data_IF_409059280484
#
_entry.id   IF_409059280484
#
_cell.length_a   1.000
_cell.length_b   1.000
_cell.length_c   1.000
_cell.angle_alpha   90.00
_cell.angle_beta   90.00
_cell.angle_gamma   90.00
#
_symmetry.space_group_name_H-M   'P 1'
#
loop_
_entity.id
_entity.type
_entity.pdbx_description
1 polymer ?
#
# COMPACT_ATOMS: atom_id res chain seq x y z
N UNK A 1 6.46 19.19 21.22
CA UNK A 1 6.55 17.80 20.86
C UNK A 1 6.42 16.99 21.68
N UNK A 2 4.96 16.80 22.59
CA UNK A 2 4.55 15.90 23.34
C UNK A 2 5.32 14.27 23.01
N UNK A 3 6.04 13.68 23.41
CA UNK A 3 5.85 11.96 23.59
C UNK A 3 4.81 11.67 24.59
N UNK A 4 3.89 11.85 23.64
CA UNK A 4 2.59 10.59 24.18
C UNK A 4 3.13 9.47 24.64
N UNK A 5 3.12 8.63 25.59
CA UNK A 5 3.89 7.27 25.62
C UNK A 5 3.47 6.75 24.29
N UNK A 6 3.73 5.72 23.95
CA UNK A 6 3.42 5.31 22.94
C UNK A 6 3.72 3.71 23.08
N UNK A 7 3.88 2.87 23.93
CA UNK A 7 4.42 1.91 24.50
C UNK A 7 3.12 0.59 24.42
N UNK A 8 1.99 1.19 24.21
CA UNK A 8 0.88 0.26 24.26
C UNK A 8 0.12 0.37 22.75
N UNK A 9 0.40 1.21 21.94
CA UNK A 9 0.00 1.53 20.42
C UNK A 9 -0.10 0.36 19.53
N UNK A 10 -1.06 -0.03 18.92
CA UNK A 10 -1.56 -1.06 18.37
C UNK A 10 -1.12 -1.00 16.90
N UNK A 11 -0.45 -2.16 16.32
CA UNK A 11 0.09 -1.88 14.47
C UNK A 11 -1.12 -2.16 14.23
N UNK A 12 -1.79 -2.00 13.06
CA UNK A 12 -2.21 -3.06 11.83
C UNK A 12 -1.44 -3.07 10.69
N UNK A 13 -1.00 -3.96 9.98
CA UNK A 13 -0.15 -3.59 8.32
C UNK A 13 -1.27 -4.44 7.52
N UNK A 14 -1.66 -3.65 6.59
CA UNK A 14 -2.43 -4.01 5.47
C UNK A 14 -1.66 -3.88 4.28
N UNK A 15 -1.80 -4.99 3.62
CA UNK A 15 -0.71 -5.61 2.57
C UNK A 15 -1.91 -5.72 1.34
N UNK A 16 -2.23 -5.40 0.03
CA UNK A 16 -2.64 -5.69 -0.89
C UNK A 16 -2.26 -6.06 -1.94
N UNK A 17 -2.69 -7.40 -2.32
CA UNK A 17 -2.35 -8.77 -2.53
C UNK A 17 -2.78 -9.31 -4.18
N UNK A 18 -2.38 -9.65 -4.97
CA UNK A 18 -2.57 -10.69 -5.87
C UNK A 18 -2.02 -11.03 -6.72
N UNK A 19 -1.72 -12.31 -6.67
CA UNK A 19 -0.48 -13.41 -7.73
C UNK A 19 0.77 -12.57 -7.73
N UNK A 20 0.78 -13.12 -6.38
CA UNK A 20 2.64 -12.82 -5.62
C UNK A 20 2.77 -13.67 -4.74
N UNK A 21 3.03 -14.93 -5.05
CA UNK A 21 3.00 -16.26 -4.06
C UNK A 21 4.13 -16.52 -3.81
N UNK A 22 5.36 -16.10 -4.43
CA UNK A 22 6.33 -16.28 -4.39
C UNK A 22 7.38 -14.93 -3.60
N UNK A 23 6.32 -13.90 -3.82
CA UNK A 23 6.92 -12.60 -2.74
C UNK A 23 6.31 -12.86 -1.61
N UNK A 24 5.00 -13.56 -1.18
CA UNK A 24 4.35 -13.86 -0.16
C UNK A 24 5.01 -14.49 0.60
N UNK A 25 5.70 -15.83 0.06
CA UNK A 25 6.61 -16.97 0.79
C UNK A 25 7.47 -16.34 1.42
N UNK A 26 8.35 -15.21 1.04
CA UNK A 26 9.57 -14.11 1.27
C UNK A 26 9.35 -13.24 2.48
N UNK A 27 7.76 -13.09 2.03
CA UNK A 27 7.36 -11.96 3.15
C UNK A 27 6.86 -12.05 4.50
N UNK A 28 6.11 -13.00 4.32
CA UNK A 28 5.43 -13.44 5.70
C UNK A 28 6.55 -13.98 7.06
N UNK A 29 7.51 -14.79 6.46
CA UNK A 29 8.64 -15.08 7.56
C UNK A 29 9.16 -13.53 7.85
N UNK A 30 9.93 -13.23 6.80
CA UNK A 30 10.92 -12.42 6.95
C UNK A 30 10.23 -11.48 7.76
N UNK A 31 9.10 -10.59 8.11
CA UNK A 31 8.37 -9.60 8.62
C UNK A 31 8.32 -10.42 10.03
N UNK A 32 7.72 -11.64 9.93
CA UNK A 32 7.44 -12.22 11.52
C UNK A 32 8.90 -11.71 12.07
N UNK A 33 9.40 -12.61 11.81
CA UNK A 33 11.15 -12.68 11.76
C UNK A 33 11.63 -11.68 12.72
N UNK A 34 11.36 -10.52 11.63
CA UNK A 34 11.68 -8.77 12.29
C UNK A 34 11.19 -8.33 13.53
N UNK A 35 9.69 -8.92 13.41
CA UNK A 35 8.95 -7.74 14.37
C UNK A 35 9.09 -9.12 15.84
N UNK A 36 9.48 -10.39 15.75
CA UNK A 36 9.82 -10.95 16.90
C UNK A 36 11.23 -10.24 17.29
N UNK A 37 11.95 -10.11 16.96
CA UNK A 37 13.41 -9.35 17.28
C UNK A 37 13.24 -7.92 17.64
N UNK A 38 12.33 -7.35 17.32
CA UNK A 38 12.06 -5.72 17.90
C UNK A 38 12.19 -5.86 19.41
N UNK A 39 12.79 -4.28 20.05
CA UNK A 39 12.98 -4.41 21.19
C UNK A 39 13.49 -2.84 21.76
N UNK A 40 11.58 -2.19 22.01
CA UNK A 40 10.64 -3.00 22.42
C UNK A 40 9.89 -3.61 21.59
N UNK A 41 9.12 -4.40 21.86
CA UNK A 41 7.73 -4.96 21.43
C UNK A 41 6.93 -4.32 21.08
N UNK A 42 6.27 -4.43 19.67
CA UNK A 42 5.26 -3.94 18.75
C UNK A 42 4.18 -4.86 18.97
N UNK A 43 3.10 -4.22 19.35
CA UNK A 43 1.85 -5.47 19.14
C UNK A 43 1.14 -4.63 18.00
N UNK A 44 1.55 -5.49 16.83
CA UNK A 44 0.82 -5.91 16.04
C UNK A 44 0.05 -7.04 15.13
N UNK A 45 -0.79 -6.43 13.98
CA UNK A 45 -1.56 -7.51 13.25
C UNK A 45 -1.53 -7.42 11.98
N UNK A 46 -1.35 -8.38 10.99
CA UNK A 46 -1.10 -8.09 9.42
C UNK A 46 -2.17 -8.52 8.56
N UNK A 47 -3.13 -8.31 7.76
CA UNK A 47 -3.76 -8.47 7.27
C UNK A 47 -3.34 -8.21 5.37
N UNK A 48 -3.28 -9.33 5.28
CA UNK A 48 -3.03 -9.69 3.48
C UNK A 48 -4.85 -9.25 2.63
N UNK A 49 -4.73 -8.32 2.28
CA UNK A 49 -6.10 -8.21 1.69
C UNK A 49 -5.98 -8.79 -0.19
N UNK A 50 -6.23 -9.76 -0.50
CA UNK A 50 -5.80 -10.22 -2.28
C UNK A 50 -7.34 -9.96 -2.44
N UNK A 51 -7.09 -9.52 -4.12
CA UNK A 51 -8.32 -9.05 -4.87
C UNK A 51 -8.89 -10.75 -5.52
N UNK A 52 -9.89 -10.14 -5.60
CA UNK A 52 -10.53 -11.57 -6.77
C UNK A 52 -9.90 -11.09 -7.90
N UNK A 53 -9.75 -11.77 -8.74
CA UNK A 53 -9.36 -12.22 -10.16
C UNK A 53 -10.59 -11.49 -11.07
N UNK A 54 -9.77 -11.33 -12.11
CA UNK A 54 -10.99 -10.67 -13.61
C UNK A 54 -10.84 -9.06 -13.80
N UNK A 55 -10.57 -8.22 -12.32
CA UNK A 55 -10.94 -6.70 -12.61
C UNK A 55 -9.37 -6.48 -12.49
N UNK A 56 -8.61 -5.66 -13.09
CA UNK A 56 -7.40 -4.38 -13.25
C UNK A 56 -7.12 -4.72 -11.52
N UNK A 57 -5.57 -4.35 -11.44
CA UNK A 57 -5.72 -4.27 -9.67
C UNK A 57 -5.81 -3.14 -9.22
N UNK A 58 -6.07 -2.76 -7.80
CA UNK A 58 -7.10 -1.76 -7.20
C UNK A 58 -5.96 -1.82 -6.12
N UNK A 59 -5.00 -1.19 -6.06
CA UNK A 59 -3.90 -1.24 -4.64
C UNK A 59 -4.89 -0.38 -3.69
N UNK A 60 -5.33 0.85 -4.03
CA UNK A 60 -5.73 2.16 -3.36
C UNK A 60 -6.94 1.62 -2.63
N UNK A 61 -8.00 1.13 -3.31
CA UNK A 61 -9.29 0.40 -2.94
C UNK A 61 -8.65 -0.71 -1.59
N UNK A 62 -7.69 -1.62 -2.34
CA UNK A 62 -7.44 -2.96 -1.17
C UNK A 62 -6.62 -2.28 -0.04
N UNK A 63 -6.31 -0.60 -0.03
CA UNK A 63 -5.73 -0.18 1.40
C UNK A 63 -6.90 0.38 2.01
N UNK A 64 -7.53 0.34 1.54
CA UNK A 64 -9.02 1.16 2.15
C UNK A 64 -9.50 0.29 2.87
N UNK A 65 -10.15 -1.21 1.95
CA UNK A 65 -10.55 -2.35 2.87
C UNK A 65 -9.86 -2.87 3.89
N UNK A 66 -8.39 -2.71 3.79
CA UNK A 66 -7.94 -3.94 5.21
C UNK A 66 -7.86 -2.81 5.97
N UNK A 67 -7.40 -1.40 5.96
CA UNK A 67 -7.70 -0.38 7.33
C UNK A 67 -9.31 -0.92 7.44
N UNK A 68 -10.10 -0.68 6.86
CA UNK A 68 -11.59 -0.81 7.46
C UNK A 68 -11.91 -2.21 8.28
N UNK A 69 -11.41 -2.75 8.15
CA UNK A 69 -11.34 -4.63 8.67
C UNK A 69 -10.52 -4.07 9.94
N UNK A 70 -9.87 -3.47 9.87
CA UNK A 70 -8.87 -3.46 11.41
C UNK A 70 -8.73 -2.30 12.52
N UNK A 71 -9.21 -1.01 11.76
CA UNK A 71 -9.52 0.16 12.31
C UNK A 71 -9.78 0.03 13.87
N UNK A 72 -10.88 -0.98 13.85
CA UNK A 72 -11.58 -0.82 15.39
C UNK A 72 -10.24 -1.83 16.50
N UNK A 73 -9.34 -1.85 15.81
CA UNK A 73 -8.19 -3.26 16.53
C UNK A 73 -7.23 -2.82 16.81
N UNK A 74 -7.22 -1.64 15.88
CA UNK A 74 -5.19 -0.80 15.88
C UNK A 74 -5.49 0.49 16.45
N UNK A 75 -4.47 1.06 16.41
CA UNK A 75 -4.39 3.00 16.55
C UNK A 75 -3.68 3.31 15.81
N UNK A 76 -2.85 2.44 14.79
CA UNK A 76 -2.53 3.15 13.62
C UNK A 76 -2.36 2.14 12.71
N UNK A 77 -2.30 2.32 10.81
CA UNK A 77 -1.89 1.42 9.98
C UNK A 77 -0.81 1.99 9.71
N UNK A 78 0.07 0.64 9.06
CA UNK A 78 1.02 0.81 8.17
C UNK A 78 0.66 -0.01 7.04
N UNK A 79 0.47 0.90 5.72
CA UNK A 79 0.19 0.57 4.19
C UNK A 79 1.11 -0.19 3.44
N UNK A 80 1.20 -1.34 3.57
CA UNK A 80 2.53 -1.56 2.98
C UNK A 80 2.79 -3.12 1.82
N UNK A 81 3.62 -2.49 1.11
CA UNK A 81 3.48 -3.33 -0.31
C UNK A 81 4.38 -4.56 0.13
N UNK A 82 3.73 -5.82 -0.41
CA UNK A 82 4.45 -6.94 -0.29
C UNK A 82 5.86 -7.45 -0.88
N UNK A 83 6.38 -6.52 -1.38
CA UNK A 83 7.44 -6.80 -2.02
C UNK A 83 9.21 -5.79 -1.23
N UNK A 84 8.74 -5.53 -0.21
CA UNK A 84 9.92 -4.23 0.63
C UNK A 84 9.82 -5.31 1.90
N UNK A 85 11.04 -5.73 2.30
CA UNK A 85 11.26 -7.01 3.33
C UNK A 85 12.20 -5.41 4.34
N UNK A 86 11.71 -5.57 5.02
CA UNK A 86 12.14 -4.57 6.14
C UNK A 86 13.39 -5.10 6.70
N UNK A 87 14.87 -3.94 6.70
CA UNK A 87 15.85 -4.69 7.15
C UNK A 87 16.15 -3.81 8.61
N UNK A 88 15.84 -2.85 8.52
CA UNK A 88 16.32 -1.58 9.49
C UNK A 88 14.80 -0.42 9.67
N UNK A 89 13.94 -0.86 10.22
CA UNK A 89 12.96 0.18 9.97
C UNK A 89 12.29 0.51 11.60
N UNK A 90 11.60 1.66 11.37
CA UNK A 90 10.92 1.93 12.40
C UNK A 90 9.65 2.09 12.22
N UNK A 91 9.00 1.08 13.03
CA UNK A 91 7.72 0.88 12.81
C UNK A 91 6.30 1.39 14.07
N UNK A 92 7.37 2.01 15.17
CA UNK A 92 6.64 2.62 16.28
C UNK A 92 5.67 3.72 15.60
N UNK A 93 4.76 3.79 16.82
CA UNK A 93 3.57 4.71 16.83
C UNK A 93 4.07 6.05 16.18
N UNK A 94 3.70 6.59 15.32
CA UNK A 94 3.65 7.82 14.78
C UNK A 94 2.59 8.84 15.13
N UNK A 95 2.35 10.07 15.48
CA UNK A 95 1.37 10.81 14.87
C UNK A 95 0.47 11.01 14.22
N UNK A 96 1.81 11.27 13.06
CA UNK A 96 1.62 11.89 11.46
C UNK A 96 1.75 10.85 10.43
N UNK A 97 1.09 11.55 9.19
CA UNK A 97 2.01 10.14 7.67
C UNK A 97 3.51 10.23 8.20
N UNK A 98 3.84 9.32 8.12
CA UNK A 98 5.20 8.99 7.93
C UNK A 98 5.78 7.73 7.16
N UNK A 99 6.39 8.47 6.10
CA UNK A 99 6.42 7.04 5.04
C UNK A 99 7.91 6.37 6.05
N UNK A 100 8.14 5.47 5.89
CA UNK A 100 9.46 4.49 6.65
C UNK A 100 10.43 3.70 5.83
N UNK A 101 9.63 3.61 4.13
CA UNK A 101 10.27 3.41 3.03
C UNK A 101 11.57 4.32 2.46
N UNK A 102 13.08 4.35 3.09
CA UNK A 102 13.55 5.49 2.48
C UNK A 102 14.84 4.76 2.17
N UNK A 103 15.60 3.77 1.95
CA UNK A 103 16.76 3.23 1.38
C UNK A 103 16.31 1.63 0.68
N UNK A 104 17.20 1.19 -0.63
CA UNK A 104 17.29 0.40 -1.07
C UNK A 104 16.24 -0.05 -1.95
N UNK A 105 15.65 0.79 -2.29
CA UNK A 105 14.44 0.96 -3.50
C UNK A 105 14.44 2.13 -4.63
N UNK A 106 15.55 2.66 -4.65
CA UNK A 106 15.71 3.88 -5.37
C UNK A 106 16.11 3.80 -6.63
N UNK A 107 16.66 2.51 -7.05
CA UNK A 107 16.15 2.01 -8.15
C UNK A 107 15.83 0.69 -8.25
N UNK A 108 14.30 0.35 -8.99
CA UNK A 108 13.94 -0.94 -9.68
C UNK A 108 14.15 -1.55 -10.98
N UNK A 109 14.21 -2.30 -11.17
CA UNK A 109 13.91 -2.75 -12.65
C UNK A 109 12.83 -2.76 -13.06
N UNK A 110 12.37 -2.31 -14.76
CA UNK A 110 11.34 -2.36 -14.95
C UNK A 110 10.55 -3.82 -15.64
N UNK A 111 11.45 -4.86 -15.82
CA UNK A 111 10.67 -6.45 -16.42
C UNK A 111 12.43 -7.00 -16.32
N UNK A 112 12.45 -7.73 -14.96
CA UNK A 112 13.38 -8.52 -14.62
C UNK A 112 13.93 -9.75 -16.00
N UNK A 113 15.10 -9.63 -16.13
CA UNK A 113 15.35 -10.59 -17.35
C UNK A 113 14.38 -10.16 -19.03
N UNK A 114 14.00 -9.53 -18.79
CA UNK A 114 13.56 -8.92 -20.63
C UNK A 114 13.96 -7.24 -21.27
N UNK A 115 14.43 -6.67 -19.43
CA UNK A 115 15.16 -5.85 -19.74
C UNK A 115 15.86 -5.06 -18.79
N UNK A 116 17.09 -4.31 -19.13
CA UNK A 116 18.42 -3.57 -18.48
C UNK A 116 17.97 -2.58 -17.92
N UNK A 117 16.26 -1.71 -17.86
CA UNK A 117 15.92 -0.09 -17.60
C UNK A 117 15.44 -0.77 -16.02
N UNK A 118 16.09 0.87 -15.56
CA UNK A 118 15.22 0.97 -14.34
C UNK A 118 14.51 1.74 -14.23
N UNK A 119 13.68 2.10 -13.07
CA UNK A 119 12.61 3.37 -12.80
C UNK A 119 13.28 4.06 -11.59
N UNK A 120 13.67 5.19 -11.28
CA UNK A 120 14.42 5.70 -10.60
C UNK A 120 12.87 6.37 -9.36
N UNK A 121 13.18 5.89 -8.32
CA UNK A 121 11.60 6.63 -7.23
C UNK A 121 13.00 7.53 -6.28
N UNK A 122 11.98 8.86 -6.32
CA UNK A 122 12.64 9.66 -4.77
C UNK A 122 11.79 9.07 -3.67
N UNK A 123 12.74 8.47 -2.72
CA UNK A 123 11.94 7.56 -1.62
C UNK A 123 11.93 9.01 -0.67
N UNK A 124 12.50 10.04 -0.39
CA UNK A 124 12.47 11.35 0.17
C UNK A 124 11.35 12.05 0.04
N UNK A 125 10.72 11.84 -1.28
CA UNK A 125 9.07 12.39 -1.41
C UNK A 125 8.17 11.47 -1.92
N UNK A 126 8.24 10.11 -1.78
CA UNK A 126 6.82 9.33 -2.12
C UNK A 126 6.53 9.22 -0.40
N UNK A 127 5.09 8.58 -0.90
CA UNK A 127 4.24 8.01 0.05
C UNK A 127 3.97 6.39 -0.50
N UNK A 128 4.22 5.73 -0.88
CA UNK A 128 4.67 4.36 -1.69
C UNK A 128 5.60 3.50 -0.44
N UNK A 129 5.25 2.48 -1.02
CA UNK A 129 5.63 1.10 -0.71
C UNK A 129 5.40 1.10 1.04
N UNK A 130 6.09 1.66 2.17
CA UNK A 130 5.78 1.44 3.22
C UNK A 130 5.12 3.28 3.88
N UNK A 131 3.91 2.99 4.94
CA UNK A 131 3.58 4.58 5.20
C UNK A 131 3.22 3.89 6.63
N UNK A 132 3.20 4.75 7.66
CA UNK A 132 2.27 4.78 8.73
C UNK A 132 1.13 6.19 8.55
N UNK A 133 0.50 5.36 9.37
CA UNK A 133 -0.88 6.34 9.41
C UNK A 133 -1.77 5.91 10.62
N UNK A 134 -2.13 7.08 11.46
CA UNK A 134 -2.62 7.43 12.58
C UNK A 134 -4.31 7.27 12.05
N UNK A 135 -4.84 6.38 12.76
CA UNK A 135 -6.10 5.24 12.29
C UNK A 135 -7.18 6.97 11.77
N UNK A 136 -7.13 8.27 13.15
CA UNK A 136 -7.97 9.34 12.68
C UNK A 136 -7.06 9.86 11.67
N UNK A 137 -6.26 10.15 11.28
CA UNK A 137 -5.49 10.70 9.50
C UNK A 137 -6.05 10.02 8.84
N UNK A 138 -6.01 8.87 9.02
CA UNK A 138 -6.91 8.17 7.53
C UNK A 138 -8.31 8.33 7.18
N UNK A 139 -8.96 8.23 8.20
CA UNK A 139 -10.21 8.67 8.17
C UNK A 139 -10.53 10.38 7.76
N UNK A 140 -9.37 11.37 8.19
CA UNK A 140 -9.82 12.85 8.01
C UNK A 140 -9.39 12.87 6.26
N UNK A 141 -8.37 11.91 5.64
CA UNK A 141 -8.18 12.19 4.62
C UNK A 141 -9.16 11.51 3.63
N UNK A 142 -10.15 10.57 4.21
CA UNK A 142 -10.75 10.18 3.39
C UNK A 142 -10.14 8.38 2.70
N UNK A 143 -9.02 8.69 3.10
CA UNK A 143 -8.07 7.00 2.33
C UNK A 143 -8.04 7.32 0.94
N UNK A 144 -7.35 6.42 0.39
CA UNK A 144 -6.99 6.28 -1.28
C UNK A 144 -8.34 6.71 -2.30
N UNK A 145 -8.35 7.14 -3.28
CA UNK A 145 -9.36 7.01 -4.25
C UNK A 145 -9.12 5.67 -4.40
N UNK A 146 -10.53 5.27 -4.67
CA UNK A 146 -11.15 3.49 -5.49
C UNK A 146 -10.99 3.82 -6.90
N UNK A 147 -10.75 5.35 -7.46
CA UNK A 147 -10.82 5.27 -9.15
C UNK A 147 -9.50 4.62 -9.94
N UNK A 148 -8.41 4.01 -9.47
CA UNK A 148 -6.93 4.37 -9.72
C UNK A 148 -7.08 2.79 -9.81
N UNK A 149 -7.83 2.12 -11.15
CA UNK A 149 -7.27 0.57 -11.64
C UNK A 149 -5.95 0.49 -12.42
N UNK A 150 -5.02 -0.80 -11.85
CA UNK A 150 -3.83 -0.60 -12.54
C UNK A 150 -2.51 -0.13 -11.91
N UNK A 151 -2.13 0.01 -12.51
CA UNK A 151 -0.62 0.60 -12.19
C UNK A 151 -0.28 2.38 -12.27
N UNK A 152 -0.38 3.31 -11.37
CA UNK A 152 -0.13 4.48 -11.43
C UNK A 152 -1.26 5.40 -10.91
N UNK A 153 -0.24 6.68 -10.25
CA UNK A 153 -1.17 7.69 -9.96
C UNK A 153 -1.94 7.42 -8.37
N UNK A 154 -2.18 6.65 -7.74
CA UNK A 154 -2.75 6.06 -6.46
C UNK A 154 -2.19 6.91 -4.93
N UNK A 155 -0.85 6.51 -5.17
CA UNK A 155 0.00 7.29 -4.27
C UNK A 155 0.37 8.79 -4.55
N UNK A 156 0.14 9.03 -5.75
CA UNK A 156 0.41 10.52 -5.86
C UNK A 156 -0.89 11.19 -5.52
N UNK A 157 -2.32 10.62 -5.62
CA UNK A 157 -3.26 11.01 -5.08
C UNK A 157 -3.54 11.12 -4.10
N UNK A 158 -3.17 10.47 -3.24
CA UNK A 158 -3.15 10.28 -1.69
C UNK A 158 -2.01 11.00 -1.15
N UNK A 159 -1.20 11.13 -1.54
CA UNK A 159 -0.29 12.10 -1.15
C UNK A 159 -1.00 13.72 -1.46
N UNK A 160 -1.81 13.93 -2.14
CA UNK A 160 -2.37 15.27 -2.17
C UNK A 160 -3.21 15.30 -2.04
N UNK A 161 -4.19 14.10 -1.68
CA UNK A 161 -5.48 14.46 -0.41
C UNK A 161 -4.51 14.66 1.07
N UNK A 162 -3.45 14.35 1.24
CA UNK A 162 -2.89 14.89 2.37
C UNK A 162 -2.76 16.34 2.69
N UNK A 163 -1.44 16.28 1.88
CA UNK A 163 -1.09 17.87 1.51
C UNK A 163 -2.27 19.49 1.34
N UNK A 164 -3.53 18.75 0.12
CA UNK A 164 -4.67 19.92 0.15
C UNK A 164 -5.27 20.16 1.87
N UNK A 165 -5.19 19.02 3.07
CA UNK A 165 -5.23 19.50 4.21
C UNK A 165 -4.85 19.85 5.02
N UNK A 166 -3.33 20.13 4.59
CA UNK A 166 -2.37 20.38 5.25
C UNK A 166 -1.84 19.79 6.41
N UNK A 167 -2.07 18.59 6.66
CA UNK A 167 -2.03 17.33 7.17
C UNK A 167 -0.01 17.54 7.41
N UNK A 168 0.60 17.69 8.21
CA UNK A 168 2.14 17.18 8.56
C UNK A 168 2.25 16.09 8.39
N UNK A 169 3.77 15.92 8.04
CA UNK A 169 4.14 14.59 7.29
C UNK A 169 5.27 14.49 8.27
N UNK A 170 5.83 13.75 9.27
CA UNK A 170 6.84 12.62 8.91
C UNK A 170 7.81 12.04 8.10
N UNK A 171 9.06 11.50 8.43
CA UNK A 171 9.86 10.44 7.71
C UNK A 171 10.79 9.76 8.64
N UNK A 172 10.66 8.98 8.75
CA UNK A 172 11.96 8.40 9.14
C UNK A 172 12.70 7.32 7.85
N UNK A 173 13.94 7.18 8.28
CA UNK A 173 14.84 6.58 7.27
C UNK A 173 14.97 4.79 7.02
N UNK A 174 13.78 4.49 7.30
CA UNK A 174 14.59 2.81 6.92
C UNK A 174 14.64 2.29 6.03
N UNK A 175 15.54 1.37 6.06
CA UNK A 175 16.34 0.36 4.94
C UNK A 175 15.55 -0.50 4.76
N UNK A 176 15.02 -1.26 3.79
CA UNK A 176 14.66 -2.33 3.18
C UNK A 176 14.80 -3.33 2.04
N UNK A 177 14.57 -4.52 1.85
CA UNK A 177 14.96 -5.20 0.99
C UNK A 177 14.30 -5.63 -0.06
N UNK A 178 14.40 -4.70 -1.09
CA UNK A 178 13.02 -4.98 -2.43
C UNK A 178 12.94 -6.47 -3.40
N UNK A 179 11.64 -6.70 -3.48
CA UNK A 179 12.08 -8.37 -4.34
C UNK A 179 11.50 -7.78 -5.24
N UNK A 180 12.39 -8.04 -6.54
CA UNK A 180 11.62 -7.75 -8.29
C UNK A 180 10.92 -8.49 -8.65
N UNK A 181 10.14 -6.92 -9.70
CA UNK A 181 9.29 -7.88 -10.61
C UNK A 181 8.75 -6.61 -11.54
N UNK A 182 8.03 -7.60 -12.39
CA UNK A 182 7.58 -6.72 -13.70
C UNK A 182 6.52 -5.16 -12.89
N UNK A 183 7.48 -3.95 -13.25
CA UNK A 183 6.56 -2.94 -12.80
C UNK A 183 5.79 -2.54 -14.33
N UNK A 184 4.57 -2.95 -13.99
CA UNK A 184 3.42 -2.47 -14.92
C UNK A 184 3.15 -1.52 -15.01
N UNK A 185 3.54 0.14 -14.07
CA UNK A 185 3.32 1.00 -14.66
C UNK A 185 4.32 1.78 -15.83
N UNK A 186 5.23 0.80 -16.44
CA UNK A 186 6.00 0.85 -17.40
C UNK A 186 6.22 -0.17 -18.25
N UNK A 187 6.68 0.27 -19.94
CA UNK A 187 6.86 -1.11 -20.81
C UNK A 187 8.16 -1.26 -20.43
N UNK A 188 8.63 -2.23 -21.13
CA UNK A 188 10.46 -2.52 -21.45
C UNK A 188 11.49 -1.28 -21.52
N UNK A 189 10.95 -0.85 -22.12
CA UNK A 189 11.31 0.38 -23.04
C UNK A 189 11.91 1.66 -21.72
N UNK A 190 11.06 1.61 -20.48
CA UNK A 190 11.12 2.51 -19.65
C UNK A 190 9.50 3.40 -19.86
N UNK A 191 9.08 3.47 -20.73
CA UNK A 191 7.82 4.27 -21.05
C UNK A 191 6.84 4.01 -20.30
N UNK A 192 5.94 5.02 -20.08
CA UNK A 192 4.83 5.04 -19.31
C UNK A 192 3.70 3.93 -19.93
N UNK A 193 3.45 2.71 -19.07
CA UNK A 193 2.35 2.00 -19.77
C UNK A 193 1.01 2.33 -20.15
N UNK A 194 0.58 1.90 -21.54
CA UNK A 194 -1.24 2.47 -21.75
C UNK A 194 -2.15 2.77 -20.57
N UNK A 195 -1.97 2.09 -19.43
CA UNK A 195 -2.77 2.18 -17.89
C UNK A 195 -2.24 2.83 -17.32
N UNK A 196 -0.98 3.20 -17.21
CA UNK A 196 -0.32 4.28 -16.47
C UNK A 196 -0.58 5.46 -17.31
N UNK A 197 -0.94 5.77 -18.19
CA UNK A 197 -1.49 6.95 -19.27
C UNK A 197 -2.78 7.40 -18.70
N UNK A 198 -3.49 5.94 -18.94
CA UNK A 198 -4.94 6.35 -18.47
C UNK A 198 -5.01 6.63 -17.13
N UNK A 199 -4.58 6.69 -16.34
CA UNK A 199 -4.28 6.59 -14.52
C UNK A 199 -4.14 8.57 -14.38
N UNK A 200 -2.97 8.66 -15.29
CA UNK A 200 -2.71 10.36 -15.71
C UNK A 200 -4.00 10.68 -15.86
N UNK A 201 -4.54 10.52 -17.07
CA UNK A 201 -5.71 11.37 -17.24
C UNK A 201 -6.86 11.28 -16.13
N UNK A 202 -7.47 10.34 -15.36
CA UNK A 202 -7.76 9.92 -14.27
C UNK A 202 -7.65 10.96 -13.37
N UNK A 203 -6.37 10.71 -12.48
CA UNK A 203 -5.83 11.47 -11.95
C UNK A 203 -6.08 13.68 -12.20
N UNK A 204 -5.61 13.44 -13.16
CA UNK A 204 -5.87 15.13 -13.93
C UNK A 204 -7.19 15.67 -14.00
N UNK A 205 -8.48 14.52 -14.00
CA UNK A 205 -9.55 14.82 -14.34
C UNK A 205 -10.68 15.21 -12.60
N UNK A 206 -9.94 14.19 -11.71
CA UNK A 206 -10.51 14.40 -10.37
C UNK A 206 -10.13 15.37 -9.60
N UNK A 207 -8.61 15.88 -10.05
CA UNK A 207 -7.85 17.46 -9.53
C UNK A 207 -8.32 18.62 -10.53
N UNK A 208 -9.19 18.37 -11.21
CA UNK A 208 -9.38 19.45 -12.23
C UNK A 208 -10.07 20.33 -11.29
N UNK A 209 -10.24 20.63 -10.79
CA UNK A 209 -10.89 22.00 -9.53
C UNK A 209 -10.07 22.60 -8.74
N UNK A 210 -9.27 22.05 -8.50
CA UNK A 210 -8.06 21.91 -7.33
C UNK A 210 -8.23 21.46 -6.14
N UNK A 211 -9.33 21.03 -6.18
CA UNK A 211 -10.02 20.71 -4.12
C UNK A 211 -10.12 18.83 -4.80
N UNK A 212 -9.82 18.61 -3.55
CA UNK A 212 -9.92 16.86 -2.95
C UNK A 212 -11.18 16.47 -3.43
N UNK A 213 -11.05 15.56 -4.78
CA UNK A 213 -12.43 14.81 -5.31
C UNK A 213 -13.56 14.41 -4.78
N UNK A 214 -14.66 14.63 -4.28
CA UNK A 214 -15.87 14.34 -3.55
C UNK A 214 -16.51 13.04 -3.81
N UNK A 215 -16.64 12.26 -3.01
CA UNK A 215 -17.95 10.85 -3.47
C UNK A 215 -16.42 9.92 -3.95
N UNK A 216 -15.62 9.88 -3.62
CA UNK A 216 -14.61 8.80 -3.94
C UNK A 216 -13.36 9.09 -2.71
N UNK A 217 -13.09 7.83 -1.96
CA UNK A 217 -12.36 7.38 -1.12
C UNK A 217 -12.90 6.58 0.18
N UNK A 218 -12.70 6.20 1.40
CA UNK A 218 -13.20 4.97 2.31
C UNK A 218 -14.58 5.32 2.38
N UNK A 219 -14.99 6.43 2.61
CA UNK A 219 -16.31 6.93 2.69
C UNK A 219 -17.28 6.12 1.52
N UNK A 220 -16.95 6.01 0.28
CA UNK A 220 -17.66 5.37 -0.68
C UNK A 220 -17.25 4.14 -1.02
N UNK A 221 -16.50 3.39 -0.47
CA UNK A 221 -15.95 2.09 -0.43
C UNK A 221 -16.76 1.13 -0.46
N UNK A 222 -17.06 0.25 -1.47
CA UNK A 222 -18.08 -1.11 -0.95
C UNK A 222 -17.31 -1.83 -1.86
N UNK A 223 -17.25 -2.93 -0.65
CA UNK A 223 -16.88 -4.69 -0.90
C UNK A 223 -17.25 -5.40 -0.33
N UNK A 224 -17.33 -7.06 -0.98
CA UNK A 224 -17.28 -7.61 0.13
C UNK A 224 -16.33 -8.82 0.23
N UNK A 225 -16.63 -9.61 1.27
CA UNK A 225 -15.42 -10.35 2.15
C UNK A 225 -15.87 -11.79 1.30
N UNK A 226 -15.15 -12.19 0.48
CA UNK A 226 -14.98 -13.63 0.24
C UNK A 226 -15.27 -14.34 1.11
N UNK A 227 -13.66 -14.67 1.48
CA UNK A 227 -12.98 -15.92 2.52
C UNK A 227 -12.26 -15.27 3.23
N UNK A 228 -11.80 -15.72 4.43
CA UNK A 228 -10.22 -15.43 5.39
C UNK A 228 -9.82 -17.06 5.78
N UNK A 229 -8.45 -16.75 5.29
CA UNK A 229 -7.75 -18.14 5.57
C UNK A 229 -6.57 -17.78 6.30
N UNK A 230 -5.58 -18.44 7.01
CA UNK A 230 -4.44 -18.49 7.42
C UNK A 230 -3.68 -18.07 6.61
N UNK A 231 -1.97 -17.23 6.69
CA UNK A 231 -0.99 -17.06 6.10
C UNK A 231 -0.36 -18.30 6.43
N UNK A 232 0.19 -19.40 5.16
CA UNK A 232 0.85 -20.42 5.28
C UNK A 232 1.97 -19.74 5.55
N UNK A 233 2.81 -20.63 6.24
CA UNK A 233 4.74 -20.26 6.62
C UNK A 233 4.91 -19.01 7.78
N UNK A 234 3.52 -18.86 8.59
CA UNK A 234 3.69 -18.20 9.59
C UNK A 234 4.70 -19.03 10.69
N UNK A 235 5.51 -18.33 11.53
CA UNK A 235 6.41 -19.14 12.72
C UNK A 235 5.29 -19.83 13.49
N UNK A 236 4.84 -20.99 14.40
CA UNK A 236 4.21 -21.22 15.20
C UNK A 236 3.76 -20.29 16.36
N UNK A 237 2.69 -19.90 16.33
CA UNK A 237 2.04 -18.66 17.15
C UNK A 237 1.98 -17.99 16.78
N UNK A 238 1.86 -17.37 15.46
CA UNK A 238 1.96 -16.37 14.53
C UNK A 238 0.28 -16.40 13.90
N UNK A 239 -0.37 -17.39 14.03
CA UNK A 239 -1.13 -17.92 13.05
C UNK A 239 -2.18 -16.83 13.73
N UNK A 240 -2.36 -16.47 14.60
CA UNK A 240 -3.57 -15.60 14.85
C UNK A 240 -3.32 -14.01 14.73
N UNK A 241 -2.53 -13.27 14.53
CA UNK A 241 -1.89 -12.04 14.25
C UNK A 241 -1.77 -12.20 12.47
N UNK A 242 -1.73 -13.06 11.65
CA UNK A 242 -1.43 -13.07 10.06
C UNK A 242 -3.10 -13.59 9.42
N UNK A 243 -3.43 -12.78 8.69
CA UNK A 243 -4.76 -13.43 7.79
C UNK A 243 -4.57 -13.33 6.15
N UNK A 244 -4.84 -13.91 5.77
CA UNK A 244 -5.36 -13.57 4.25
C UNK A 244 -6.82 -13.52 3.94
N UNK A 245 -7.18 -12.12 3.82
CA UNK A 245 -8.87 -11.51 3.40
C UNK A 245 -9.12 -11.43 2.02
N UNK A 246 -9.71 -12.15 1.07
CA UNK A 246 -10.16 -11.97 -0.12
C UNK A 246 -11.42 -11.31 -0.54
N UNK A 247 -11.15 -10.16 -1.09
CA UNK A 247 -12.07 -9.63 -1.52
C UNK A 247 -12.81 -8.94 -2.82
N UNK A 248 -13.91 -8.75 -2.67
CA UNK A 248 -14.51 -8.35 -4.30
C UNK A 248 -14.87 -7.01 -4.29
N UNK A 249 -15.15 -5.99 -4.37
CA UNK A 249 -14.97 -4.82 -5.14
C UNK A 249 -16.49 -4.88 -5.60
N UNK A 250 -17.28 -3.79 -5.31
CA UNK A 250 -18.95 -3.77 -5.92
C UNK A 250 -18.49 -2.99 -6.75
N UNK A 251 -17.36 -1.82 -7.10
CA UNK A 251 -17.40 -0.83 -8.05
C UNK A 251 -16.24 -0.98 -9.18
N UNK A 252 -16.44 -0.43 -10.69
CA UNK A 252 -15.87 -1.02 -11.76
C UNK A 252 -14.74 -0.55 -12.36
N UNK A 253 -13.45 -1.16 -12.97
CA UNK A 253 -12.62 0.44 -13.57
C UNK A 253 -13.83 0.65 -14.64
N UNK A 254 -13.02 2.16 -15.48
CA UNK A 254 -13.54 2.43 -16.42
C UNK A 254 -13.29 1.91 -17.48
N UNK A 255 -14.02 1.60 -18.96
CA UNK A 255 -14.06 0.98 -19.92
C UNK A 255 -12.27 1.38 -20.71
N UNK A 256 -12.10 2.42 -20.60
CA UNK A 256 -10.45 2.64 -21.34
C UNK A 256 -9.43 1.93 -20.22
N UNK A 257 -9.81 2.21 -19.15
CA UNK A 257 -8.90 1.30 -17.99
C UNK A 257 -8.86 0.24 -18.16
N UNK A 258 -9.98 -0.93 -18.36
CA UNK A 258 -10.28 -2.21 -18.74
C UNK A 258 -9.59 -2.46 -20.36
N UNK A 259 -10.11 -1.69 -21.32
CA UNK A 259 -9.34 -1.49 -22.55
C UNK A 259 -7.61 -1.83 -22.31
N UNK A 260 -7.09 -0.57 -21.65
CA UNK A 260 -5.26 -0.41 -21.77
C UNK A 260 -5.37 -1.23 -20.77
N UNK A 261 -5.95 -2.41 -19.45
CA UNK A 261 -5.01 -3.61 -19.02
C UNK A 261 -5.01 -4.72 -19.85
N UNK A 262 -6.17 -4.70 -20.66
CA UNK A 262 -6.41 -5.75 -21.96
C UNK A 262 -5.24 -5.95 -22.78
N UNK A 263 -4.67 -4.83 -23.12
CA UNK A 263 -3.47 -4.28 -23.83
C UNK A 263 -2.00 -5.00 -23.37
N UNK A 264 -2.11 -5.47 -22.31
CA UNK A 264 -0.43 -6.07 -21.74
C UNK A 264 0.30 -6.97 -22.67
#
# INVERSE_FOLDING_TARGET
MTTGDSADARLHIVVPYRDREAHLRQFVPWVSAYFDRLVPRIDYRVTIVEQEAGLPFNRGALKNAGFLMGEGQSDYTCLHDVDYLPVDADYSWADCPTPILWYGAEQRPVAPGRSDRTVSTNLESTMGGALLMPNGVMRQVDGYSNAFWGWGYEDFDFSLRIRARRIPTGRRKGRFQPLDHDNDGFTPDAAPSPISLVNRRVFQELWSTGKIPAGDGLSTLSFEVLDRRPCDGAVVGADERWEIVRVRFNHRPRPDQEAAAAAR
#
